data_IF_152232974438
#
_entry.id   IF_152232974438
#
_cell.length_a   1.000
_cell.length_b   1.000
_cell.length_c   1.000
_cell.angle_alpha   90.00
_cell.angle_beta   90.00
_cell.angle_gamma   90.00
#
_symmetry.space_group_name_H-M   'P 1'
#
loop_
_entity.id
_entity.type
_entity.pdbx_description
1 polymer ?
#
# COMPACT_ATOMS: atom_id res chain seq x y z
N UNK A 1 -4.89 4.90 14.30
CA UNK A 1 -5.54 4.00 14.35
C UNK A 1 -6.75 4.62 14.47
N UNK A 2 -7.59 5.45 15.83
CA UNK A 2 -9.12 6.33 15.75
C UNK A 2 -9.25 7.22 14.31
N UNK A 3 -10.14 7.66 14.29
CA UNK A 3 -10.72 8.29 13.03
C UNK A 3 -9.73 8.09 11.40
N UNK A 4 -8.81 7.69 11.05
CA UNK A 4 -8.56 7.26 9.94
C UNK A 4 -9.48 6.43 9.20
N UNK A 5 -9.25 7.69 7.85
CA UNK A 5 -10.04 6.99 6.50
C UNK A 5 -9.64 7.63 5.67
N UNK A 6 -8.00 7.37 5.08
CA UNK A 6 -7.56 7.62 4.71
C UNK A 6 -6.72 6.83 3.89
N UNK A 7 -6.19 5.46 4.74
CA UNK A 7 -4.99 4.61 4.05
C UNK A 7 -5.07 3.81 2.82
N UNK A 8 -4.40 4.57 2.42
CA UNK A 8 -3.88 3.77 0.88
C UNK A 8 -2.68 2.25 1.20
N UNK A 9 -2.69 1.28 0.97
CA UNK A 9 -2.49 0.56 0.59
C UNK A 9 -1.40 0.15 -0.39
N UNK A 10 0.13 -0.20 -0.39
CA UNK A 10 0.87 -0.72 -1.34
C UNK A 10 0.36 -2.03 -1.89
N UNK A 11 0.49 -2.41 -2.91
CA UNK A 11 0.16 -4.08 -3.37
C UNK A 11 1.45 -5.61 -1.98
N UNK A 12 2.50 -4.74 -1.65
CA UNK A 12 2.90 -5.37 -0.31
C UNK A 12 2.39 -5.21 0.91
N UNK A 13 2.22 -3.85 1.43
CA UNK A 13 1.27 -3.77 2.23
C UNK A 13 -0.11 -5.08 2.33
N UNK A 14 -0.89 -4.83 1.16
CA UNK A 14 -2.21 -5.48 1.00
C UNK A 14 -1.74 -7.38 1.35
N UNK A 15 -0.59 -7.66 0.69
CA UNK A 15 -0.11 -8.78 0.72
C UNK A 15 0.44 -9.09 2.46
N UNK A 16 1.33 -8.27 3.27
CA UNK A 16 1.25 -8.81 4.32
C UNK A 16 0.46 -8.42 5.56
N UNK A 17 -0.91 -8.05 4.96
CA UNK A 17 -1.90 -8.04 5.90
C UNK A 17 -2.61 -9.39 5.61
N UNK A 18 -2.86 -10.06 4.67
CA UNK A 18 -3.25 -11.23 3.87
C UNK A 18 -2.67 -12.59 4.46
N UNK A 19 -1.36 -12.24 4.61
CA UNK A 19 -0.58 -13.52 4.83
C UNK A 19 -0.95 -13.40 6.34
N UNK A 20 -1.31 -12.65 7.12
CA UNK A 20 -1.07 -12.77 8.51
C UNK A 20 -2.41 -13.08 9.31
N UNK A 21 -3.66 -12.67 8.13
CA UNK A 21 -5.04 -13.49 8.43
C UNK A 21 -4.92 -14.81 7.44
N UNK A 22 -3.97 -15.20 7.25
CA UNK A 22 -4.06 -16.73 6.74
C UNK A 22 -5.18 -16.54 5.14
N UNK A 23 -5.62 -15.46 4.91
CA UNK A 23 -6.78 -14.96 3.54
C UNK A 23 -5.74 -14.74 2.22
N UNK A 24 -6.10 -15.13 1.01
CA UNK A 24 -5.66 -14.51 -0.34
C UNK A 24 -6.24 -12.81 0.05
N UNK A 25 -5.68 -12.13 -1.32
CA UNK A 25 -4.92 -10.81 -0.78
C UNK A 25 -6.60 -10.04 -1.46
N UNK A 26 -7.14 -10.92 -2.48
CA UNK A 26 -8.75 -10.69 -3.31
C UNK A 26 -9.66 -10.25 -2.04
N UNK A 27 -9.67 -11.63 -1.23
CA UNK A 27 -10.42 -11.68 0.11
C UNK A 27 -10.51 -10.63 0.82
N UNK A 28 -8.95 -10.82 1.46
CA UNK A 28 -8.55 -9.81 2.43
C UNK A 28 -9.15 -8.03 2.01
N UNK A 29 -8.59 -7.78 0.40
CA UNK A 29 -9.40 -6.45 -0.16
C UNK A 29 -10.73 -6.20 0.19
N UNK A 30 -11.67 -7.31 -0.01
CA UNK A 30 -13.70 -6.92 -0.05
C UNK A 30 -13.65 -7.32 1.33
N UNK A 31 -12.74 -7.84 2.30
CA UNK A 31 -13.17 -7.82 3.59
C UNK A 31 -13.63 -6.15 4.24
N UNK A 32 -12.14 -5.95 3.88
CA UNK A 32 -11.10 -4.80 4.72
C UNK A 32 -11.26 -3.05 4.18
N UNK A 33 -11.26 -3.07 2.50
CA UNK A 33 -10.88 -2.14 1.36
C UNK A 33 -12.25 -1.62 0.79
N UNK A 34 -11.86 -0.41 0.64
CA UNK A 34 -12.39 -0.27 -0.68
C UNK A 34 -11.74 -0.23 -1.68
N UNK A 35 -12.17 -0.11 -2.64
CA UNK A 35 -11.59 -0.36 -4.24
C UNK A 35 -12.11 1.19 -4.76
N UNK A 36 -10.78 2.21 -4.97
CA UNK A 36 -11.43 3.49 -5.97
C UNK A 36 -10.32 3.64 -6.95
N UNK A 37 -10.15 4.71 -8.13
CA UNK A 37 -9.44 5.04 -9.01
C UNK A 37 -8.41 6.65 -8.28
N UNK A 38 -7.33 6.92 -8.28
CA UNK A 38 -6.73 7.83 -7.54
C UNK A 38 -6.74 8.68 -8.70
N UNK A 39 -7.52 9.82 -8.73
CA UNK A 39 -7.63 11.09 -9.98
C UNK A 39 -6.21 11.60 -10.26
N UNK A 40 -5.53 11.49 -10.19
CA UNK A 40 -4.07 12.10 -10.73
C UNK A 40 -3.53 10.91 -11.14
N UNK A 41 -3.09 9.70 -10.75
CA UNK A 41 -2.56 8.72 -11.26
C UNK A 41 -3.37 7.81 -12.10
N UNK A 42 -4.48 7.91 -12.54
CA UNK A 42 -5.45 6.92 -12.96
C UNK A 42 -5.38 5.43 -12.84
N UNK A 43 -4.76 4.80 -11.49
CA UNK A 43 -4.74 3.82 -11.01
C UNK A 43 -5.45 3.37 -10.14
N UNK A 44 -5.39 2.37 -10.45
CA UNK A 44 -6.57 1.40 -9.27
C UNK A 44 -5.88 1.48 -7.74
N UNK A 45 -6.61 2.12 -6.85
CA UNK A 45 -6.08 1.99 -5.30
C UNK A 45 -6.61 1.39 -4.12
N UNK A 46 -6.21 0.66 -2.97
CA UNK A 46 -6.98 -0.21 -2.01
C UNK A 46 -6.84 0.69 -0.94
N UNK A 47 -7.61 1.04 -0.28
CA UNK A 47 -7.90 1.63 0.70
C UNK A 47 -8.15 1.28 1.89
N UNK A 48 -8.21 1.04 2.89
CA UNK A 48 -8.72 0.54 4.18
C UNK A 48 -9.69 1.08 4.50
N UNK A 49 -10.69 0.31 4.69
CA UNK A 49 -12.09 0.88 4.96
C UNK A 49 -12.30 0.73 6.71
N UNK A 50 -12.86 1.72 7.50
CA UNK A 50 -12.87 2.16 8.54
C UNK A 50 -14.27 1.68 9.12
N UNK A 51 -13.89 0.77 10.35
CA UNK A 51 -15.26 0.52 10.71
C UNK A 51 -16.56 1.59 10.77
N UNK A 52 -17.58 1.40 9.98
CA UNK A 52 -19.24 2.25 9.93
C UNK A 52 -18.95 2.42 11.03
N UNK A 53 -19.24 1.57 12.18
CA UNK A 53 -20.15 2.43 13.47
C UNK A 53 -18.99 3.31 14.40
N UNK A 54 -17.51 2.66 14.48
CA UNK A 54 -16.52 3.10 15.02
C UNK A 54 -15.91 4.42 14.48
N UNK A 55 -15.62 4.41 13.11
CA UNK A 55 -14.87 5.29 12.57
C UNK A 55 -13.38 5.00 12.51
N UNK A 56 -12.67 3.99 13.20
CA UNK A 56 -11.90 3.25 13.47
C UNK A 56 -11.27 2.62 12.87
N UNK A 57 -9.81 2.26 12.62
CA UNK A 57 -9.45 1.03 12.11
C UNK A 57 -9.52 -0.20 12.04
N UNK A 58 -10.47 -1.01 10.85
CA UNK A 58 -11.02 -2.57 11.32
C UNK A 58 -9.75 -3.42 12.20
N UNK A 59 -8.76 -2.88 11.81
CA UNK A 59 -7.89 -4.07 12.89
C UNK A 59 -7.40 -3.42 14.55
N UNK A 60 -8.32 -1.92 15.04
CA UNK A 60 -7.80 -1.30 16.07
C UNK A 60 -9.50 -2.22 16.96
N UNK A 61 -8.56 -2.80 17.96
CA UNK A 61 -9.41 -3.89 18.85
C UNK A 61 -8.61 -3.76 20.40
N UNK A 62 -9.26 -3.54 21.64
CA UNK A 62 -8.60 -3.36 22.85
C UNK A 62 -7.65 -1.96 22.91
N UNK A 63 -7.47 -1.02 21.87
CA UNK A 63 -6.79 -0.52 22.03
C UNK A 63 -5.66 -0.65 21.53
N UNK A 64 -5.20 -1.33 20.45
CA UNK A 64 -4.26 -2.35 20.16
C UNK A 64 -4.39 -2.59 18.55
N UNK A 65 -3.36 -2.50 17.61
CA UNK A 65 -3.52 -3.12 16.33
C UNK A 65 -3.40 -4.50 16.30
N UNK A 66 -4.34 -5.04 16.03
CA UNK A 66 -4.23 -6.74 15.89
C UNK A 66 -3.49 -7.20 14.42
N UNK A 67 -2.92 -6.64 13.50
CA UNK A 67 -2.11 -6.95 12.74
C UNK A 67 -0.80 -6.03 13.18
N UNK A 68 -0.36 -6.36 14.26
CA UNK A 68 0.96 -5.11 13.90
C UNK A 68 2.09 -5.41 13.85
N UNK A 69 2.38 -6.29 13.48
CA UNK A 69 4.17 -7.22 13.12
C UNK A 69 3.14 -6.78 11.20
N UNK A 70 2.21 -6.66 10.63
CA UNK A 70 2.13 -6.79 9.40
C UNK A 70 1.15 -5.29 9.16
N UNK A 71 1.42 -4.41 9.89
CA UNK A 71 1.09 -2.88 9.71
C UNK A 71 1.33 -2.54 8.68
N UNK A 72 0.65 -1.63 7.89
CA UNK A 72 1.18 -0.78 6.48
C UNK A 72 2.26 0.12 6.66
N UNK A 73 2.96 0.70 5.58
CA UNK A 73 4.30 1.44 5.45
C UNK A 73 3.66 3.16 6.38
N UNK A 74 2.46 3.29 6.02
CA UNK A 74 2.28 4.87 6.69
C UNK A 74 1.59 4.47 8.12
N UNK A 75 1.53 3.05 8.75
CA UNK A 75 1.18 3.18 10.18
C UNK A 75 2.70 2.47 10.62
N UNK A 76 3.51 1.90 10.03
CA UNK A 76 4.70 1.76 10.19
C UNK A 76 5.73 3.20 10.62
N UNK A 77 5.41 4.01 9.66
CA UNK A 77 6.11 5.02 9.93
C UNK A 77 6.09 6.62 10.44
N UNK A 78 4.72 6.09 11.09
CA UNK A 78 3.89 7.23 12.57
C UNK A 78 4.65 7.11 13.56
N UNK A 79 5.20 8.07 14.06
CA UNK A 79 4.30 10.26 13.63
C UNK A 79 5.19 10.26 12.58
N UNK A 80 5.83 9.78 12.07
CA UNK A 80 7.01 10.19 10.44
C UNK A 80 6.09 10.06 9.63
N UNK A 81 6.27 10.72 8.23
CA UNK A 81 6.26 10.52 7.18
C UNK A 81 7.23 10.30 5.56
N UNK A 82 7.36 9.35 4.97
CA UNK A 82 8.20 10.15 3.76
C UNK A 82 7.91 11.02 3.11
N UNK A 83 9.03 12.02 2.75
CA UNK A 83 8.97 13.02 1.74
C UNK A 83 10.52 13.04 0.92
N UNK A 84 9.26 12.45 -0.24
CA UNK A 84 10.90 12.76 -1.06
C UNK A 84 12.11 11.31 -0.76
N UNK A 85 13.27 12.49 -0.56
CA UNK A 85 14.87 11.64 -0.17
C UNK A 85 14.58 12.22 1.05
N UNK A 86 13.74 12.69 2.10
CA UNK A 86 13.62 12.67 4.30
C UNK A 86 12.58 12.37 4.38
N UNK A 87 12.12 12.00 5.75
CA UNK A 87 11.45 11.73 6.74
C UNK A 87 10.78 13.46 7.36
N UNK A 88 9.79 13.77 7.43
CA UNK A 88 9.49 14.37 8.26
C UNK A 88 8.38 14.05 9.52
N UNK A 89 8.31 14.41 10.68
CA UNK A 89 7.41 14.14 11.63
C UNK A 89 6.31 15.02 12.03
N UNK A 90 5.15 14.20 11.72
CA UNK A 90 3.86 15.10 11.57
C UNK A 90 3.43 15.87 12.73
N UNK A 91 3.12 16.73 12.83
CA UNK A 91 2.85 17.65 13.94
C UNK A 91 2.02 17.76 15.11
N UNK A 92 0.66 16.70 14.23
CA UNK A 92 -0.02 16.24 15.29
C UNK A 92 0.45 14.53 16.34
N UNK A 93 1.33 14.36 16.26
CA UNK A 93 2.13 13.45 17.30
C UNK A 93 2.22 14.19 18.59
N UNK A 94 0.96 13.50 19.70
CA UNK A 94 1.04 14.23 21.00
C UNK A 94 2.15 13.61 21.53
N UNK A 95 3.21 12.32 20.87
CA UNK A 95 4.00 11.57 21.62
C UNK A 95 5.06 12.58 22.27
N UNK A 96 5.27 12.74 23.66
CA UNK A 96 6.41 13.20 24.31
C UNK A 96 7.61 12.30 24.25
N UNK A 97 8.58 12.47 23.85
CA UNK A 97 9.94 11.32 24.23
C UNK A 97 10.75 12.36 24.77
N UNK A 98 10.80 11.24 25.97
CA UNK A 98 11.52 11.23 27.50
C UNK A 98 12.98 12.09 26.47
N UNK A 99 13.49 12.54 27.18
CA UNK A 99 14.87 13.07 27.04
C UNK A 99 16.48 11.93 27.19
N UNK A 100 15.86 10.68 27.67
CA UNK A 100 15.96 9.39 28.04
C UNK A 100 16.13 8.05 27.08
N UNK A 101 15.09 8.82 25.80
CA UNK A 101 15.40 7.83 24.65
C UNK A 101 15.25 8.53 23.25
N UNK A 102 16.29 8.99 22.97
CA UNK A 102 16.69 9.43 22.03
C UNK A 102 17.04 8.34 21.43
N UNK A 103 16.58 7.78 20.33
CA UNK A 103 16.64 7.21 19.12
C UNK A 103 17.05 7.73 17.93
N UNK A 104 17.94 7.41 17.82
CA UNK A 104 17.86 7.27 15.87
C UNK A 104 17.07 7.29 15.35
N UNK A 105 16.95 8.09 13.78
CA UNK A 105 16.33 7.50 12.91
C UNK A 105 16.57 6.52 12.33
N UNK A 106 17.74 5.95 12.05
CA UNK A 106 18.25 4.88 11.76
C UNK A 106 17.62 3.93 12.37
N UNK A 107 17.73 4.19 13.70
CA UNK A 107 17.31 2.87 14.77
C UNK A 107 15.19 2.58 15.06
N UNK A 108 14.79 3.69 14.46
CA UNK A 108 13.72 3.61 14.37
C UNK A 108 12.96 3.35 13.18
N UNK A 109 13.40 3.25 12.12
CA UNK A 109 13.25 2.98 10.72
C UNK A 109 13.97 1.09 10.67
N UNK A 110 14.35 0.92 11.18
CA UNK A 110 15.24 -0.34 11.53
C UNK A 110 14.03 -1.04 12.35
N UNK A 111 13.66 -0.62 13.40
CA UNK A 111 12.55 -1.30 14.34
C UNK A 111 11.36 -1.38 13.94
N UNK A 112 11.11 -0.42 12.99
CA UNK A 112 9.95 -0.42 12.25
C UNK A 112 9.85 -1.39 11.23
N UNK A 113 10.99 -1.98 10.62
CA UNK A 113 11.29 -2.46 9.36
C UNK A 113 10.95 -2.24 8.32
N UNK A 114 11.13 -0.81 8.51
CA UNK A 114 11.16 -0.18 7.20
C UNK A 114 12.40 -0.41 6.09
N UNK A 115 13.74 -0.26 6.87
CA UNK A 115 14.48 -0.30 5.68
C UNK A 115 14.07 -1.65 5.55
N UNK A 116 14.13 -3.17 5.84
CA UNK A 116 14.03 -4.31 5.09
C UNK A 116 12.81 -3.97 4.07
N UNK A 117 12.37 -3.40 4.07
CA UNK A 117 11.12 -3.35 2.72
C UNK A 117 11.36 -2.23 1.40
N UNK A 118 12.61 -1.62 2.05
CA UNK A 118 12.68 -0.25 1.16
C UNK A 118 12.90 -0.41 -0.07
N UNK A 119 13.56 -1.76 -0.58
CA UNK A 119 13.46 -1.61 -1.64
C UNK A 119 12.50 -2.12 -2.61
N UNK A 120 11.42 -3.67 -1.89
CA UNK A 120 10.30 -3.11 -2.52
C UNK A 120 9.61 -2.43 -2.69
N UNK A 121 9.48 -1.01 -1.58
CA UNK A 121 8.47 0.55 -2.36
C UNK A 121 8.92 1.08 -3.30
N UNK A 122 10.51 1.37 -3.00
CA UNK A 122 10.66 1.84 -4.00
C UNK A 122 10.73 1.15 -5.62
N UNK A 123 10.58 -0.40 -6.00
CA UNK A 123 10.77 -0.57 -7.24
C UNK A 123 8.58 -0.65 -7.39
N UNK A 124 8.11 -0.78 -6.29
CA UNK A 124 6.31 -0.60 -6.09
C UNK A 124 6.04 1.01 -6.79
N UNK A 125 6.73 2.39 -6.15
CA UNK A 125 7.26 3.29 -6.50
C UNK A 125 7.35 3.76 -8.41
N UNK A 126 8.32 2.83 -8.97
CA UNK A 126 8.84 2.87 -10.00
C UNK A 126 7.97 2.69 -11.04
N UNK A 127 7.21 1.25 -10.99
CA UNK A 127 6.10 0.76 -11.36
C UNK A 127 4.60 1.23 -11.87
N UNK A 128 4.29 2.00 -10.69
CA UNK A 128 3.07 2.74 -10.47
C UNK A 128 3.13 4.29 -11.25
N UNK A 129 4.65 4.82 -11.32
CA UNK A 129 5.15 5.97 -11.79
C UNK A 129 4.80 5.63 -13.59
N UNK A 130 5.41 4.50 -13.49
CA UNK A 130 5.25 3.84 -15.24
C UNK A 130 3.88 3.54 -15.85
N UNK A 131 2.88 3.10 -14.93
CA UNK A 131 2.35 2.40 -15.20
C UNK A 131 0.98 3.91 -15.47
N UNK A 132 0.98 4.36 -14.80
CA UNK A 132 0.37 6.13 -14.77
C UNK A 132 0.62 6.88 -15.99
N UNK A 133 2.07 6.98 -16.32
CA UNK A 133 2.22 7.13 -17.58
C UNK A 133 1.87 7.05 -18.89
N UNK A 134 1.92 5.59 -18.96
CA UNK A 134 1.25 4.69 -19.71
C UNK A 134 -0.28 4.93 -20.05
N UNK A 135 -1.03 5.15 -18.91
CA UNK A 135 -2.54 5.18 -18.95
C UNK A 135 -2.56 6.82 -19.37
N UNK A 136 -2.05 7.81 -19.04
CA UNK A 136 -2.33 9.07 -19.41
C UNK A 136 -1.86 9.22 -21.18
N UNK A 137 -0.83 8.98 -21.46
CA UNK A 137 -0.23 8.67 -23.00
C UNK A 137 -1.47 7.61 -23.84
N UNK A 138 -2.00 6.75 -23.38
CA UNK A 138 -3.17 6.24 -23.81
C UNK A 138 -4.57 7.21 -23.99
N UNK A 139 -4.90 8.38 -23.22
CA UNK A 139 -5.84 9.10 -23.35
C UNK A 139 -6.61 8.75 -22.01
N UNK A 140 -5.92 8.04 -20.95
CA UNK A 140 -6.56 7.93 -20.00
C UNK A 140 -7.31 7.40 -19.94
N UNK A 141 -8.93 8.46 -18.87
CA UNK A 141 -10.51 7.80 -18.81
C UNK A 141 -11.22 7.86 -20.19
N UNK A 142 -10.74 8.88 -20.75
CA UNK A 142 -11.50 8.93 -21.98
C UNK A 142 -11.07 7.70 -23.41
N UNK A 143 -9.90 6.97 -23.14
CA UNK A 143 -10.25 5.51 -23.71
C UNK A 143 -10.99 4.51 -23.18
N UNK A 144 -11.66 3.89 -24.36
CA UNK A 144 -12.79 3.12 -23.74
C UNK A 144 -12.11 1.70 -23.37
N UNK A 145 -10.97 1.40 -23.56
CA UNK A 145 -10.25 0.39 -22.69
C UNK A 145 -9.81 0.69 -21.70
N UNK A 146 -9.53 1.79 -20.96
CA UNK A 146 -9.48 2.72 -19.57
C UNK A 146 -9.45 1.33 -18.45
N UNK A 147 -11.10 0.96 -18.17
CA UNK A 147 -11.21 -0.14 -17.52
C UNK A 147 -11.16 -1.03 -17.30
N UNK A 148 -10.74 -2.32 -18.58
CA UNK A 148 -10.34 -3.47 -18.62
C UNK A 148 -8.58 -3.23 -18.35
N UNK A 149 -7.57 -2.29 -18.73
CA UNK A 149 -6.82 -2.28 -18.36
C UNK A 149 -6.19 -2.00 -17.03
N UNK A 150 -7.38 -0.93 -16.37
CA UNK A 150 -7.33 -0.95 -14.90
C UNK A 150 -7.42 -2.15 -14.29
N UNK A 151 -8.52 -3.04 -14.48
CA UNK A 151 -8.77 -4.07 -13.67
C UNK A 151 -7.72 -4.71 -13.62
N UNK A 152 -6.56 -5.02 -14.90
CA UNK A 152 -5.50 -6.01 -15.30
C UNK A 152 -4.45 -5.35 -14.37
N UNK A 153 -4.36 -3.96 -14.30
CA UNK A 153 -3.10 -3.57 -13.58
C UNK A 153 -3.48 -3.91 -11.99
N UNK A 154 -5.02 -3.20 -11.28
CA UNK A 154 -5.49 -4.11 -10.22
C UNK A 154 -5.07 -5.37 -9.71
N UNK A 155 -5.55 -6.27 -10.49
CA UNK A 155 -4.79 -7.57 -10.12
C UNK A 155 -2.84 -8.11 -10.20
N UNK A 156 -2.40 -7.47 -11.25
CA UNK A 156 -0.93 -7.64 -11.14
C UNK A 156 -0.52 -7.04 -9.95
N UNK A 157 -1.41 -6.30 -9.79
CA UNK A 157 -0.38 -5.08 -8.26
C UNK A 157 -0.92 -5.43 -6.99
N UNK A 158 -2.43 -5.90 -6.89
CA UNK A 158 -2.67 -6.00 -5.33
C UNK A 158 -3.48 -7.21 -5.45
N UNK A 159 -4.18 -8.03 -6.54
CA UNK A 159 -4.81 -9.45 -6.09
C UNK A 159 -3.65 -11.08 -6.45
N UNK A 160 -2.98 -11.09 -7.46
CA UNK A 160 -2.48 -12.19 -7.98
C UNK A 160 -1.19 -12.58 -7.55
N UNK A 161 -1.63 -13.04 -5.79
CA UNK A 161 -0.31 -13.27 -4.92
C UNK A 161 -0.95 -14.48 -4.08
N UNK A 162 0.34 -15.38 -4.14
CA UNK A 162 0.04 -16.37 -3.27
C UNK A 162 0.55 -16.10 -2.04
N UNK A 163 0.18 -16.41 -1.02
CA UNK A 163 0.64 -15.81 0.50
C UNK A 163 1.37 -16.75 1.25
N UNK A 164 1.25 -18.18 0.68
CA UNK A 164 2.75 -19.00 0.81
C UNK A 164 3.94 -18.71 0.05
N UNK A 165 4.07 -18.16 -0.97
CA UNK A 165 5.33 -17.21 -1.63
C UNK A 165 5.70 -16.19 -1.19
N UNK A 166 7.19 -15.78 -1.46
CA UNK A 166 7.61 -13.74 -1.48
C UNK A 166 6.78 -13.48 -1.97
N UNK A 167 6.37 -12.04 -1.83
CA UNK A 167 6.00 -11.09 -2.28
C UNK A 167 6.93 -10.40 -4.07
N UNK A 168 7.92 -10.54 -3.69
CA UNK A 168 9.28 -9.95 -4.60
C UNK A 168 9.15 -10.03 -5.81
N UNK A 169 9.83 -11.33 -5.98
CA UNK A 169 9.56 -12.70 -7.50
C UNK A 169 8.12 -12.32 -7.79
N UNK A 170 6.84 -12.60 -6.91
CA UNK A 170 5.71 -12.65 -7.75
C UNK A 170 5.78 -11.16 -8.21
N UNK A 171 5.87 -10.13 -7.60
CA UNK A 171 5.34 -8.82 -8.06
C UNK A 171 6.19 -8.77 -9.43
N UNK A 172 7.10 -8.92 -8.95
CA UNK A 172 8.57 -8.98 -10.76
C UNK A 172 7.76 -9.50 -11.62
N UNK A 173 7.10 -10.96 -11.45
CA UNK A 173 6.69 -12.02 -12.80
C UNK A 173 5.33 -10.79 -12.97
N UNK A 174 4.23 -10.83 -12.09
CA UNK A 174 2.87 -10.15 -12.58
C UNK A 174 3.17 -8.69 -13.47
N UNK A 175 4.01 -7.90 -13.15
CA UNK A 175 4.62 -6.98 -13.69
C UNK A 175 5.17 -6.86 -15.21
N UNK A 176 6.45 -7.98 -14.94
CA UNK A 176 6.30 -8.41 -16.49
C UNK A 176 5.29 -8.91 -17.12
N UNK A 177 4.57 -9.63 -17.38
CA UNK A 177 3.60 -9.79 -17.53
C UNK A 177 2.79 -9.27 -17.83
N UNK A 178 2.42 -8.37 -17.47
CA UNK A 178 1.65 -7.07 -17.97
C UNK A 178 1.93 -6.39 -18.46
N UNK A 179 2.97 -5.88 -18.78
CA UNK A 179 3.55 -4.78 -20.21
C UNK A 179 2.69 -5.60 -21.48
N UNK A 180 3.22 -6.26 -21.79
CA UNK A 180 2.70 -6.70 -22.96
C UNK A 180 1.23 -7.03 -23.57
N UNK A 181 0.99 -7.10 -22.18
CA UNK A 181 -1.03 -7.20 -22.17
C UNK A 181 -1.08 -5.27 -22.60
N UNK A 182 -0.85 -4.57 -21.75
CA UNK A 182 -1.40 -2.93 -21.85
C UNK A 182 -0.74 -2.71 -23.08
N UNK A 183 0.17 -3.11 -23.81
CA UNK A 183 0.95 -2.53 -25.19
C UNK A 183 -0.47 -3.40 -26.43
N UNK A 184 -1.05 -4.41 -26.25
CA UNK A 184 -1.94 -4.64 -27.02
C UNK A 184 -3.48 -4.25 -27.08
N UNK A 185 -3.64 -3.69 -25.48
CA UNK A 185 -4.83 -3.19 -24.93
C UNK A 185 -4.67 -1.53 -25.53
N UNK A 186 -4.01 -1.02 -25.04
CA UNK A 186 -4.03 0.44 -25.06
C UNK A 186 -3.17 1.28 -26.34
#
# INVERSE_FOLDING_TARGET
CRNRRDLVLSGYDLYRIARRLGLPPRLTADAFCKQEFAPQTLLPAVVLRPNARTGNCPFFEADACTIHAARPLACALYPATAAMEYYVQLPLCGARVSAQEQRTLQNYLDDAAITARAGIDARWAVVCTQLSDKLQQAGGRENPRYLPAARRIARALYFDYSIQDDFYPQFNANTQALWPLLDKML
#
